data_IF_061295955369
#
_entry.id   IF_061295955369
#
_cell.length_a   1.000
_cell.length_b   1.000
_cell.length_c   1.000
_cell.angle_alpha   90.00
_cell.angle_beta   90.00
_cell.angle_gamma   90.00
#
_symmetry.space_group_name_H-M   'P 1'
#
loop_
_entity.id
_entity.type
_entity.pdbx_description
1 polymer ?
#
# COMPACT_ATOMS: atom_id res chain seq x y z
N UNK A 1 -1.35 4.55 -26.94
CA UNK A 1 -1.45 5.43 -26.29
C UNK A 1 -1.89 5.64 -24.75
N UNK A 2 -1.83 6.35 -23.96
CA UNK A 2 -2.28 6.01 -22.58
C UNK A 2 -3.79 6.67 -22.44
N UNK A 3 -4.51 5.58 -21.58
CA UNK A 3 -5.62 6.25 -21.64
C UNK A 3 -5.86 6.74 -19.90
N UNK A 4 -6.26 8.53 -20.31
CA UNK A 4 -6.11 8.95 -18.47
C UNK A 4 -6.88 8.46 -17.99
N UNK A 5 -7.97 7.98 -18.17
CA UNK A 5 -9.04 6.96 -17.27
C UNK A 5 -7.51 5.72 -16.63
N UNK A 6 -7.16 5.07 -17.78
CA UNK A 6 -6.50 3.93 -17.22
C UNK A 6 -5.40 3.74 -16.34
N UNK A 7 -4.46 5.47 -16.80
CA UNK A 7 -3.86 5.74 -16.15
C UNK A 7 -3.59 6.32 -15.13
N UNK A 8 -5.45 6.61 -14.27
CA UNK A 8 -5.11 7.30 -12.88
C UNK A 8 -5.97 5.88 -12.26
N UNK A 9 -6.62 4.72 -12.94
CA UNK A 9 -6.21 3.88 -12.16
C UNK A 9 -5.61 3.30 -11.87
N UNK A 10 -4.69 2.94 -12.60
CA UNK A 10 -3.30 1.96 -12.52
C UNK A 10 -2.13 3.12 -11.12
N UNK A 11 -2.53 4.50 -11.40
CA UNK A 11 -1.60 5.18 -10.66
C UNK A 11 -2.37 5.00 -9.08
N UNK A 12 -3.82 5.22 -9.11
CA UNK A 12 -4.68 4.60 -7.85
C UNK A 12 -4.34 3.64 -7.18
N UNK A 13 -4.16 2.71 -7.67
CA UNK A 13 -4.21 1.39 -7.54
C UNK A 13 -2.44 0.47 -6.94
N UNK A 14 -1.65 1.27 -7.71
CA UNK A 14 -0.24 1.28 -6.97
C UNK A 14 -0.26 2.35 -5.99
N UNK A 15 -1.24 3.03 -5.60
CA UNK A 15 -0.80 3.89 -4.37
C UNK A 15 -1.41 3.27 -2.65
N UNK A 16 -2.26 2.60 -3.35
CA UNK A 16 -3.24 1.64 -2.45
C UNK A 16 -2.40 0.28 -1.92
N UNK A 17 -1.65 -0.49 -2.83
CA UNK A 17 -0.89 -1.17 -2.98
C UNK A 17 0.70 -0.79 -1.79
N UNK A 18 0.93 0.50 -2.18
CA UNK A 18 1.83 0.76 -1.07
C UNK A 18 1.53 1.15 -0.36
N UNK A 19 0.28 1.78 0.21
CA UNK A 19 -0.11 1.74 1.60
C UNK A 19 -0.06 0.82 2.35
N UNK A 20 -0.74 -0.55 1.81
CA UNK A 20 -1.21 -1.33 2.23
C UNK A 20 -0.26 -2.26 2.99
N UNK A 21 0.69 -2.28 2.02
CA UNK A 21 1.83 -2.91 2.22
C UNK A 21 2.93 -2.25 3.48
N UNK A 22 2.88 -1.11 3.53
CA UNK A 22 3.76 -0.42 4.28
C UNK A 22 2.72 -0.34 6.12
N UNK A 23 1.36 -0.80 5.86
CA UNK A 23 0.46 -0.45 7.01
C UNK A 23 0.74 -1.92 7.30
N UNK A 24 0.87 -2.75 6.71
CA UNK A 24 1.41 -4.06 6.78
C UNK A 24 2.20 -4.27 7.70
N UNK A 25 3.20 -3.92 7.17
CA UNK A 25 4.51 -4.20 8.01
C UNK A 25 4.90 -3.35 9.58
N UNK A 26 3.87 -2.36 8.97
CA UNK A 26 3.78 -1.20 10.46
C UNK A 26 2.95 -1.78 11.33
N UNK A 27 2.18 -2.41 11.32
CA UNK A 27 1.52 -3.45 12.17
C UNK A 27 2.35 -4.36 12.66
N UNK A 28 2.92 -5.38 11.63
CA UNK A 28 3.21 -6.87 11.88
C UNK A 28 4.63 -6.02 12.94
N UNK A 29 5.69 -4.94 12.97
CA UNK A 29 6.82 -4.37 13.93
C UNK A 29 5.51 -4.15 15.32
N UNK A 30 4.98 -3.95 15.50
CA UNK A 30 3.93 -3.32 16.68
C UNK A 30 4.08 -4.34 17.25
N UNK A 31 2.93 -5.56 16.76
CA UNK A 31 2.54 -6.79 17.28
C UNK A 31 3.62 -7.16 17.71
N UNK A 32 5.00 -7.38 17.35
CA UNK A 32 6.30 -8.11 17.32
C UNK A 32 6.70 -7.35 18.61
N UNK A 33 6.34 -5.95 18.91
CA UNK A 33 7.28 -5.08 20.03
C UNK A 33 6.05 -5.76 21.10
N UNK A 34 4.89 -5.76 20.94
CA UNK A 34 3.93 -5.58 21.75
C UNK A 34 4.56 -6.81 22.64
N UNK A 35 4.20 -8.05 21.65
CA UNK A 35 4.86 -9.05 22.25
C UNK A 35 6.06 -9.89 22.89
N UNK A 36 7.16 -9.35 22.14
CA UNK A 36 8.37 -9.12 22.61
C UNK A 36 8.72 -8.14 23.91
#
# INVERSE_FOLDING_TARGET
MLNPLRSEEEAFRALVWTVAVVAAIVALVLVGRALL
#
